data_IF_845410937403
#
_entry.id   IF_845410937403
#
_cell.length_a   1.000
_cell.length_b   1.000
_cell.length_c   1.000
_cell.angle_alpha   90.00
_cell.angle_beta   90.00
_cell.angle_gamma   90.00
#
_symmetry.space_group_name_H-M   'P 1'
#
loop_
_entity.id
_entity.type
_entity.pdbx_description
1 polymer ?
#
# COMPACT_ATOMS: atom_id res chain seq x y z
N UNK A 1 17.74 24.16 -19.46
CA UNK A 1 17.57 22.74 -18.44
C UNK A 1 17.47 21.33 -19.37
N UNK A 2 17.62 20.59 -19.25
CA UNK A 2 18.09 19.72 -20.12
C UNK A 2 18.20 18.07 -19.60
N UNK A 3 17.34 17.11 -20.24
CA UNK A 3 17.24 15.79 -19.80
C UNK A 3 18.98 15.06 -20.31
N UNK A 4 18.53 13.89 -19.45
CA UNK A 4 20.25 12.92 -18.98
C UNK A 4 19.32 11.33 -19.82
N UNK A 5 19.95 10.97 -20.50
CA UNK A 5 19.89 9.94 -21.13
C UNK A 5 20.09 8.88 -20.59
N UNK A 6 19.69 7.75 -19.63
CA UNK A 6 20.08 6.25 -18.98
C UNK A 6 19.49 5.75 -19.49
N UNK A 7 20.16 4.49 -19.22
CA UNK A 7 19.55 3.11 -19.27
C UNK A 7 18.55 2.58 -18.61
N UNK A 8 17.65 3.68 -18.18
CA UNK A 8 15.96 3.69 -17.59
C UNK A 8 15.10 4.52 -18.18
N UNK A 9 15.43 5.21 -19.31
CA UNK A 9 14.35 6.81 -19.89
C UNK A 9 15.35 7.71 -19.91
N UNK A 10 15.02 8.71 -20.22
CA UNK A 10 15.20 10.09 -20.13
C UNK A 10 14.92 11.08 -18.57
N UNK A 11 15.79 11.65 -17.98
CA UNK A 11 15.22 12.35 -16.72
C UNK A 11 16.04 13.28 -16.81
N UNK A 12 14.89 14.45 -15.90
CA UNK A 12 15.52 15.80 -15.41
C UNK A 12 16.54 15.79 -15.00
N UNK A 13 17.86 16.77 -15.17
CA UNK A 13 19.15 16.92 -15.12
C UNK A 13 19.21 17.66 -13.29
N UNK A 14 18.29 18.42 -13.16
CA UNK A 14 18.13 19.34 -12.27
C UNK A 14 17.96 18.52 -11.04
N UNK A 15 16.54 17.93 -10.96
CA UNK A 15 16.09 17.01 -10.72
C UNK A 15 16.46 15.70 -10.12
N UNK A 16 17.72 15.36 -10.99
CA UNK A 16 18.36 14.08 -10.80
C UNK A 16 19.55 14.95 -9.93
N UNK A 17 20.13 15.77 -9.90
CA UNK A 17 21.42 16.24 -9.16
C UNK A 17 20.56 16.55 -8.04
N UNK A 18 19.78 16.80 -7.91
CA UNK A 18 19.09 17.14 -6.64
C UNK A 18 18.59 15.83 -5.71
N UNK A 19 18.69 14.85 -6.28
CA UNK A 19 18.37 13.53 -5.80
C UNK A 19 19.28 12.49 -5.37
N UNK A 20 20.37 12.93 -5.91
CA UNK A 20 21.48 12.62 -5.94
C UNK A 20 22.59 13.03 -4.54
N UNK A 21 21.79 14.10 -4.04
CA UNK A 21 22.42 14.70 -2.66
C UNK A 21 21.48 14.61 -1.73
N UNK A 22 20.09 14.10 -2.14
CA UNK A 22 19.13 14.13 -0.40
C UNK A 22 18.27 12.42 -0.48
N UNK A 23 18.64 12.11 -1.59
CA UNK A 23 17.51 10.64 -1.85
C UNK A 23 18.41 9.23 -1.24
N UNK A 24 17.58 8.50 -0.31
CA UNK A 24 18.23 7.62 0.13
C UNK A 24 18.03 6.28 -0.20
N UNK A 25 18.23 5.09 -1.37
CA UNK A 25 17.74 4.59 -1.87
C UNK A 25 17.32 3.31 -0.94
N UNK A 26 18.15 3.33 0.49
CA UNK A 26 17.73 2.36 0.98
C UNK A 26 16.18 2.34 1.57
N UNK A 27 15.35 3.43 1.19
CA UNK A 27 14.01 3.30 2.19
C UNK A 27 13.46 2.94 0.97
N UNK A 28 13.94 2.07 -0.55
CA UNK A 28 12.95 1.13 -1.53
C UNK A 28 13.29 -0.11 -0.84
N UNK A 29 14.41 -0.62 0.41
CA UNK A 29 14.38 -2.04 0.74
C UNK A 29 13.88 -1.62 2.03
N UNK A 30 13.81 -0.80 2.67
CA UNK A 30 13.07 -0.16 3.98
C UNK A 30 10.92 -0.69 3.16
N UNK A 31 10.76 -0.05 2.28
CA UNK A 31 9.54 -0.59 1.85
C UNK A 31 9.16 -1.80 1.46
N UNK A 32 10.52 -2.64 0.49
CA UNK A 32 9.82 -3.80 0.56
C UNK A 32 9.87 -4.59 2.13
N UNK A 33 10.70 -4.35 3.08
CA UNK A 33 10.35 -5.01 4.07
C UNK A 33 9.00 -4.81 4.59
N UNK A 34 8.29 -3.43 4.70
CA UNK A 34 6.91 -3.33 5.01
C UNK A 34 6.29 -3.87 4.20
N UNK A 35 5.95 -3.89 2.92
CA UNK A 35 5.26 -4.62 1.76
C UNK A 35 5.11 -6.39 2.13
N UNK A 36 6.43 -6.63 2.81
CA UNK A 36 6.56 -8.33 3.20
C UNK A 36 5.67 -8.45 4.42
N UNK A 37 5.54 -7.75 5.13
CA UNK A 37 5.01 -7.75 6.87
C UNK A 37 3.46 -7.77 6.06
N UNK A 38 2.86 -6.83 5.20
CA UNK A 38 1.52 -7.06 4.90
C UNK A 38 1.69 -8.39 4.31
N UNK A 39 2.38 -8.35 3.05
CA UNK A 39 2.58 -10.10 2.38
C UNK A 39 1.76 -11.19 2.92
N UNK A 40 2.87 -11.37 4.29
CA UNK A 40 2.66 -12.13 5.76
C UNK A 40 1.32 -12.37 5.79
N UNK A 41 0.34 -11.41 5.95
CA UNK A 41 -1.28 -11.43 6.75
C UNK A 41 -2.10 -11.60 5.54
N UNK A 42 -1.62 -12.32 3.91
CA UNK A 42 -2.35 -12.54 3.15
C UNK A 42 -2.40 -13.81 3.24
N UNK A 43 -1.62 -14.93 3.80
CA UNK A 43 -1.66 -15.84 4.04
C UNK A 43 -2.80 -16.45 4.56
N UNK A 44 -2.88 -18.01 5.16
CA UNK A 44 -3.68 -18.41 6.17
C UNK A 44 -4.32 -18.14 7.15
N UNK A 45 -5.00 -18.07 8.17
CA UNK A 45 -5.42 -17.51 9.36
C UNK A 45 -5.17 -15.58 9.18
N UNK A 46 -4.98 -15.17 7.62
CA UNK A 46 -4.78 -13.68 7.64
C UNK A 46 -6.29 -13.04 7.52
N UNK A 47 -6.02 -11.74 7.19
CA UNK A 47 -6.95 -10.67 6.49
C UNK A 47 -8.11 -11.03 5.94
N UNK A 48 -8.54 -12.13 4.71
CA UNK A 48 -9.11 -12.78 4.55
C UNK A 48 -9.79 -13.52 5.27
N UNK A 49 -9.06 -14.76 6.08
CA UNK A 49 -10.25 -15.58 6.70
C UNK A 49 -10.90 -14.61 7.72
N UNK A 50 -10.25 -13.80 8.51
CA UNK A 50 -10.71 -12.81 9.74
C UNK A 50 -11.75 -11.80 8.91
N UNK A 51 -11.82 -11.24 7.29
CA UNK A 51 -12.72 -10.72 7.00
C UNK A 51 -14.05 -11.63 6.63
N UNK A 52 -14.01 -13.00 6.11
CA UNK A 52 -14.78 -14.26 5.72
C UNK A 52 -15.48 -14.34 7.29
N UNK A 53 -14.74 -14.58 8.13
CA UNK A 53 -15.42 -14.42 9.64
C UNK A 53 -16.46 -13.22 9.91
N UNK A 54 -15.72 -12.06 9.83
CA UNK A 54 -16.80 -11.29 10.17
C UNK A 54 -18.17 -11.06 9.48
N UNK A 55 -17.52 -11.54 7.42
CA UNK A 55 -19.08 -12.08 7.09
C UNK A 55 -19.93 -12.74 7.22
N UNK A 56 -19.74 -13.91 8.01
CA UNK A 56 -20.50 -14.77 8.40
C UNK A 56 -21.22 -14.37 9.39
N UNK A 57 -20.46 -13.98 10.39
CA UNK A 57 -21.37 -13.38 11.96
C UNK A 57 -21.97 -12.10 11.89
N UNK A 58 -21.79 -11.10 10.76
CA UNK A 58 -23.16 -10.23 10.33
C UNK A 58 -24.23 -10.91 9.31
N UNK A 59 -23.82 -12.12 8.79
CA UNK A 59 -24.87 -12.53 7.97
C UNK A 59 -25.59 -13.43 8.74
N UNK A 60 -25.41 -14.09 9.82
CA UNK A 60 -25.82 -14.55 10.55
C UNK A 60 -26.63 -13.34 11.92
N UNK A 61 -26.00 -12.49 12.23
CA UNK A 61 -27.16 -11.72 13.44
C UNK A 61 -28.28 -9.92 12.27
N UNK A 62 -27.52 -10.16 10.87
CA UNK A 62 -28.47 -8.98 10.30
C UNK A 62 -29.59 -9.78 9.48
N UNK A 63 -28.64 -11.08 8.63
CA UNK A 63 -29.45 -11.66 7.46
C UNK A 63 -30.49 -12.87 8.13
N UNK A 64 -30.31 -12.91 9.51
CA UNK A 64 -30.70 -14.26 10.12
C UNK A 64 -30.54 -15.41 9.58
N UNK A 65 -29.44 -15.79 9.34
CA UNK A 65 -28.58 -16.76 8.56
C UNK A 65 -28.33 -18.13 9.56
N UNK A 66 -28.49 -19.40 9.31
CA UNK A 66 -27.41 -19.99 10.02
C UNK A 66 -26.40 -19.73 10.65
N UNK A 67 -25.77 -20.03 11.73
CA UNK A 67 -24.72 -19.89 12.49
C UNK A 67 -23.52 -20.84 11.51
N UNK A 68 -22.35 -19.58 11.60
CA UNK A 68 -21.87 -20.41 10.27
C UNK A 68 -20.28 -20.48 10.83
N UNK A 69 -20.04 -19.70 12.49
CA UNK A 69 -18.69 -19.75 13.71
C UNK A 69 -18.94 -20.15 14.41
N UNK A 70 -18.10 -20.01 15.38
CA UNK A 70 -18.55 -20.47 16.97
C UNK A 70 -18.80 -19.47 17.15
N UNK A 71 -19.08 -19.54 18.87
CA UNK A 71 -19.30 -18.13 19.20
C UNK A 71 -19.07 -17.89 20.51
N UNK A 72 -17.81 -18.68 20.70
CA UNK A 72 -17.06 -18.77 22.05
C UNK A 72 -15.90 -17.56 22.07
N UNK A 73 -15.90 -17.48 20.63
CA UNK A 73 -14.65 -16.07 20.49
C UNK A 73 -14.41 -15.14 20.10
N UNK A 74 -14.10 -13.67 19.87
CA UNK A 74 -14.38 -12.40 19.30
C UNK A 74 -16.10 -12.18 18.94
N UNK A 75 -17.06 -11.61 19.74
CA UNK A 75 -17.92 -10.90 19.41
C UNK A 75 -17.80 -9.97 18.18
N UNK A 76 -19.14 -10.19 17.55
CA UNK A 76 -19.12 -9.14 16.20
C UNK A 76 -18.50 -8.06 16.03
N UNK A 77 -18.34 -7.34 16.92
CA UNK A 77 -18.35 -6.38 17.27
C UNK A 77 -16.59 -5.82 17.28
N UNK A 78 -16.10 -6.84 18.27
CA UNK A 78 -14.30 -6.97 18.10
C UNK A 78 -13.83 -7.82 17.10
N UNK A 79 -14.54 -8.64 16.32
CA UNK A 79 -13.89 -8.72 15.08
C UNK A 79 -14.32 -7.64 14.05
N UNK A 80 -15.02 -6.70 14.32
CA UNK A 80 -15.07 -5.67 13.40
C UNK A 80 -13.84 -4.72 13.45
N UNK A 81 -13.74 -4.18 14.60
CA UNK A 81 -12.92 -3.76 15.42
C UNK A 81 -11.40 -4.14 15.23
N UNK A 82 -10.85 -5.24 15.26
CA UNK A 82 -9.60 -5.88 14.58
C UNK A 82 -9.33 -5.93 13.50
N UNK A 83 -10.42 -6.04 12.56
CA UNK A 83 -10.44 -5.84 11.46
C UNK A 83 -10.04 -4.44 10.85
N UNK A 84 -10.57 -3.43 11.48
CA UNK A 84 -10.44 -2.48 10.97
C UNK A 84 -9.29 -1.94 11.41
N UNK A 85 -8.67 -2.11 12.75
CA UNK A 85 -7.68 -1.73 13.23
C UNK A 85 -6.28 -2.20 11.94
N UNK A 86 -6.59 -3.41 11.57
CA UNK A 86 -5.33 -3.82 10.85
C UNK A 86 -5.23 -3.01 9.49
N UNK A 87 -6.78 -3.00 9.03
CA UNK A 87 -6.86 -2.26 7.48
C UNK A 87 -6.46 -0.67 8.02
N UNK A 88 -6.42 0.29 8.93
CA UNK A 88 -5.79 1.70 9.30
C UNK A 88 -4.08 0.98 9.20
N UNK A 89 -3.97 0.45 10.16
CA UNK A 89 -1.91 0.15 9.80
C UNK A 89 -1.53 -0.20 8.92
N UNK A 90 -2.65 -1.10 7.52
CA UNK A 90 -2.04 -1.16 6.48
C UNK A 90 -1.82 0.15 5.66
N UNK A 91 -3.18 0.84 6.07
CA UNK A 91 -3.04 2.57 5.09
C UNK A 91 -1.82 2.97 5.21
N UNK A 92 -1.83 3.56 6.83
CA UNK A 92 -0.71 3.89 7.02
C UNK A 92 1.16 3.04 6.92
N UNK A 93 1.46 2.13 6.85
CA UNK A 93 2.01 1.65 6.26
C UNK A 93 2.60 1.67 4.67
N UNK A 94 1.44 1.85 3.58
CA UNK A 94 1.41 1.90 2.48
C UNK A 94 1.05 3.36 2.15
N UNK A 95 0.96 4.56 2.78
CA UNK A 95 1.42 5.91 2.73
C UNK A 95 2.51 6.22 2.78
N UNK A 96 3.47 5.29 4.27
CA UNK A 96 4.64 5.52 4.16
C UNK A 96 5.54 5.11 2.90
N UNK A 97 5.17 4.33 2.13
CA UNK A 97 5.71 3.77 1.31
C UNK A 97 5.78 4.69 0.06
N UNK A 98 4.08 5.09 0.01
CA UNK A 98 4.47 6.19 -1.36
C UNK A 98 4.63 7.58 -0.91
N UNK A 99 4.90 7.89 0.11
CA UNK A 99 5.72 9.30 0.54
C UNK A 99 7.21 9.19 0.60
N UNK A 100 8.01 7.42 0.83
CA UNK A 100 8.96 7.62 0.50
C UNK A 100 9.71 7.35 -0.95
N UNK A 101 8.36 7.32 -1.41
CA UNK A 101 9.11 6.61 -3.23
C UNK A 101 8.57 7.62 -4.10
N UNK A 102 7.56 9.09 -3.67
CA UNK A 102 7.25 9.84 -4.62
C UNK A 102 8.31 10.73 -4.92
N UNK A 103 9.90 10.94 -4.44
CA UNK A 103 10.04 12.59 -4.44
C UNK A 103 11.49 11.55 -6.64
N UNK A 104 11.25 10.20 -6.54
CA UNK A 104 11.71 9.58 -8.01
C UNK A 104 10.59 10.10 -8.69
N UNK A 105 9.23 10.74 -8.87
CA UNK A 105 8.70 10.97 -9.73
C UNK A 105 9.14 12.82 -9.93
N UNK A 106 10.03 13.01 -9.38
CA UNK A 106 10.25 14.47 -9.17
C UNK A 106 11.34 13.78 -10.70
N UNK A 107 12.21 12.88 -11.33
CA UNK A 107 12.71 12.25 -12.05
C UNK A 107 12.13 12.61 -13.48
N UNK A 108 11.10 13.14 -13.54
CA UNK A 108 10.46 12.50 -15.02
C UNK A 108 10.57 13.51 -16.00
N UNK A 109 11.27 13.79 -17.07
CA UNK A 109 11.73 14.20 -18.42
C UNK A 109 10.78 15.25 -18.65
N UNK A 110 11.50 16.47 -19.07
CA UNK A 110 10.97 17.87 -19.15
C UNK A 110 10.22 17.58 -20.88
N UNK A 111 10.58 16.96 -21.26
CA UNK A 111 10.60 16.09 -22.95
C UNK A 111 9.35 15.25 -23.11
N UNK A 112 8.52 14.38 -21.85
CA UNK A 112 7.31 13.49 -21.84
C UNK A 112 6.24 14.42 -21.41
N UNK A 113 6.49 15.41 -20.83
CA UNK A 113 5.45 16.30 -20.52
C UNK A 113 4.68 17.33 -21.66
N UNK A 114 5.39 17.55 -22.71
CA UNK A 114 4.67 17.62 -24.09
C UNK A 114 3.68 16.87 -24.46
N UNK A 115 3.68 15.49 -24.34
CA UNK A 115 2.84 14.33 -24.82
C UNK A 115 1.55 14.57 -24.11
N UNK A 116 1.33 15.43 -22.96
CA UNK A 116 0.37 14.94 -22.30
C UNK A 116 -1.47 15.92 -22.66
N UNK A 117 -0.66 17.22 -23.12
CA UNK A 117 -1.67 18.22 -23.58
C UNK A 117 -2.17 17.98 -25.03
N UNK A 118 -2.35 16.66 -25.48
CA UNK A 118 -2.53 16.31 -26.36
C UNK A 118 -4.00 15.34 -26.64
N UNK A 119 -5.14 14.65 -25.88
CA UNK A 119 -6.58 14.15 -26.48
C UNK A 119 -7.39 14.48 -25.46
#
# INVERSE_FOLDING_TARGET
MSDIETPYGAVDADALQSLQQRYDTLLIQQAVDQFDALRARCGPDGLRDDLLRLHGMAHTVINGASLSYPTDDLTLVEQADCVIEELEDWVMMLDRMIVALRPLQDLRSKTDDDYDDSI
#
